data_IF_531746009855
#
_entry.id   IF_531746009855
#
_cell.length_a   1.000
_cell.length_b   1.000
_cell.length_c   1.000
_cell.angle_alpha   90.00
_cell.angle_beta   90.00
_cell.angle_gamma   90.00
#
_symmetry.space_group_name_H-M   'P 1'
#
loop_
_entity.id
_entity.type
_entity.pdbx_description
1 polymer ?
#
# COMPACT_ATOMS: atom_id res chain seq x y z
N UNK A 1 45.83 -59.42 7.15
CA UNK A 1 44.31 -58.76 7.28
C UNK A 1 44.03 -57.08 6.94
N UNK A 2 43.63 -56.74 6.26
CA UNK A 2 43.61 -55.49 5.70
C UNK A 2 42.33 -54.82 6.59
N UNK A 3 42.17 -53.68 7.06
CA UNK A 3 41.39 -53.03 7.44
C UNK A 3 41.36 -51.78 6.90
N UNK A 4 40.44 -51.14 5.98
CA UNK A 4 40.25 -50.09 5.39
C UNK A 4 39.59 -48.74 6.26
N UNK A 5 39.77 -47.75 6.39
CA UNK A 5 39.38 -46.69 7.26
C UNK A 5 38.75 -45.72 6.21
N UNK A 6 37.56 -45.70 6.06
CA UNK A 6 36.83 -44.27 5.15
C UNK A 6 36.72 -42.95 6.03
N UNK A 7 37.22 -42.04 5.65
CA UNK A 7 37.16 -41.01 5.52
C UNK A 7 36.54 -40.38 5.39
N UNK A 8 35.57 -39.78 6.43
CA UNK A 8 34.12 -39.15 5.96
C UNK A 8 34.64 -37.30 5.93
N UNK A 9 34.88 -37.10 4.95
CA UNK A 9 34.59 -35.53 5.03
C UNK A 9 33.91 -34.69 4.87
N UNK A 10 33.73 -34.00 5.98
CA UNK A 10 32.43 -32.72 6.46
C UNK A 10 32.67 -31.70 5.78
N UNK A 11 32.11 -31.65 4.99
CA UNK A 11 32.10 -29.97 3.86
C UNK A 11 30.91 -29.26 4.71
N UNK A 12 32.11 -27.57 5.48
CA UNK A 12 31.39 -27.22 6.01
C UNK A 12 30.75 -25.72 4.70
N UNK A 13 29.44 -26.01 4.13
CA UNK A 13 29.07 -25.08 3.38
C UNK A 13 28.63 -23.77 4.38
N UNK A 14 29.59 -22.73 4.71
CA UNK A 14 29.45 -21.92 4.68
C UNK A 14 28.72 -20.94 3.77
N UNK A 15 27.08 -20.65 4.28
CA UNK A 15 26.11 -20.08 3.23
C UNK A 15 26.73 -18.42 4.09
N UNK A 16 27.21 -17.42 3.54
CA UNK A 16 27.35 -16.29 3.30
C UNK A 16 26.25 -15.88 2.54
N UNK A 17 25.36 -14.98 3.80
CA UNK A 17 23.91 -14.44 4.07
C UNK A 17 24.78 -13.07 3.14
N UNK A 18 24.58 -13.46 1.48
CA UNK A 18 24.27 -11.92 0.75
C UNK A 18 23.32 -11.05 1.41
N UNK A 19 23.62 -9.55 1.65
CA UNK A 19 22.78 -8.93 1.77
C UNK A 19 21.85 -8.67 0.25
N UNK A 20 20.29 -9.01 0.52
CA UNK A 20 19.43 -9.10 -0.32
C UNK A 20 19.04 -7.63 -0.48
N UNK A 21 19.32 -6.72 -1.98
CA UNK A 21 19.09 -5.39 -1.68
C UNK A 21 17.72 -5.08 -2.01
N UNK A 22 17.39 -4.08 -1.27
CA UNK A 22 15.93 -3.33 -1.32
C UNK A 22 15.14 -3.58 -2.80
N UNK A 23 15.72 -3.25 -3.98
CA UNK A 23 15.79 -3.39 -5.22
C UNK A 23 15.44 -4.74 -5.64
N UNK A 24 15.42 -6.25 -4.83
CA UNK A 24 15.62 -7.14 -5.27
C UNK A 24 14.44 -7.94 -4.95
N UNK A 25 13.93 -7.31 -3.23
CA UNK A 25 12.84 -7.50 -2.67
C UNK A 25 11.85 -6.72 -3.24
N UNK A 26 11.96 -5.48 -3.30
CA UNK A 26 10.58 -5.16 -3.95
C UNK A 26 10.10 -5.86 -5.67
N UNK A 27 11.12 -6.23 -6.50
CA UNK A 27 10.99 -7.27 -7.66
C UNK A 27 10.57 -8.40 -7.11
N UNK A 28 10.90 -9.20 -6.46
CA UNK A 28 10.24 -10.13 -5.84
C UNK A 28 8.90 -10.46 -5.49
N UNK A 29 8.85 -9.03 -4.96
CA UNK A 29 7.17 -8.75 -4.21
C UNK A 29 6.24 -8.42 -5.35
N UNK A 30 6.73 -7.98 -6.29
CA UNK A 30 6.11 -7.58 -7.71
C UNK A 30 5.83 -8.27 -8.06
N UNK A 31 6.38 -9.76 -8.54
CA UNK A 31 6.46 -10.96 -9.30
C UNK A 31 5.87 -11.53 -8.56
N UNK A 32 5.49 -11.58 -7.34
CA UNK A 32 4.95 -12.93 -6.39
C UNK A 32 3.19 -11.94 -6.46
N UNK A 33 3.20 -10.83 -6.72
CA UNK A 33 1.49 -10.22 -6.55
C UNK A 33 1.67 -10.57 -7.92
N UNK A 34 2.48 -10.73 -9.18
CA UNK A 34 1.82 -10.56 -10.19
C UNK A 34 1.42 -11.95 -10.75
N UNK A 35 2.65 -12.77 -10.27
CA UNK A 35 2.40 -14.57 -10.53
C UNK A 35 1.01 -14.49 -9.71
N UNK A 36 0.30 -14.62 -8.60
CA UNK A 36 -0.72 -15.00 -7.70
C UNK A 36 -1.89 -13.95 -8.34
N UNK A 37 -1.75 -12.84 -8.64
CA UNK A 37 -2.61 -12.60 -9.19
C UNK A 37 -3.21 -13.03 -10.88
N UNK A 38 -2.29 -13.42 -11.76
CA UNK A 38 -2.40 -14.20 -13.08
C UNK A 38 -2.81 -15.83 -12.72
N UNK A 39 -2.40 -16.17 -11.79
CA UNK A 39 -3.19 -17.46 -11.56
C UNK A 39 -4.37 -17.24 -11.20
N UNK A 40 -4.69 -16.09 -10.18
CA UNK A 40 -6.31 -16.26 -10.00
C UNK A 40 -6.94 -15.46 -10.94
N UNK A 41 -6.29 -15.13 -12.33
CA UNK A 41 -6.88 -14.33 -13.19
C UNK A 41 -7.60 -15.52 -14.20
N UNK A 42 -6.32 -16.52 -14.47
CA UNK A 42 -6.54 -17.75 -15.28
C UNK A 42 -7.78 -18.26 -14.92
N UNK A 43 -8.18 -19.06 -13.59
CA UNK A 43 -9.03 -19.59 -13.44
C UNK A 43 -10.67 -19.08 -12.91
N UNK A 44 -10.34 -17.36 -12.99
CA UNK A 44 -11.87 -17.06 -12.89
C UNK A 44 -12.49 -16.89 -14.52
N UNK A 45 -11.22 -16.65 -15.39
CA UNK A 45 -11.74 -16.36 -17.10
C UNK A 45 -12.87 -17.75 -17.53
N UNK A 46 -12.98 -19.18 -17.07
CA UNK A 46 -13.65 -20.13 -17.31
C UNK A 46 -15.03 -19.93 -16.85
N UNK A 47 -15.01 -19.17 -15.73
CA UNK A 47 -16.84 -19.05 -15.30
C UNK A 47 -17.54 -18.14 -15.96
N UNK A 48 -18.48 -17.93 -16.64
CA UNK A 48 -19.10 -16.69 -17.69
C UNK A 48 -20.00 -16.34 -16.38
N UNK A 49 -19.64 -15.01 -16.54
CA UNK A 49 -20.58 -14.47 -15.78
C UNK A 49 -21.81 -14.44 -15.84
N UNK A 50 -22.83 -14.75 -15.13
CA UNK A 50 -24.32 -14.14 -15.24
C UNK A 50 -24.07 -12.80 -14.90
N UNK A 51 -24.99 -11.70 -15.77
CA UNK A 51 -24.86 -10.63 -16.10
C UNK A 51 -25.90 -9.99 -15.08
N UNK A 52 -25.72 -9.36 -13.92
CA UNK A 52 -26.11 -8.87 -12.71
C UNK A 52 -25.90 -7.29 -13.40
N UNK A 53 -27.57 -6.44 -14.12
CA UNK A 53 -27.35 -5.36 -14.46
C UNK A 53 -27.34 -4.54 -13.29
N UNK A 54 -25.72 -3.68 -13.32
CA UNK A 54 -25.16 -3.27 -12.77
C UNK A 54 -25.85 -1.62 -12.31
N UNK A 55 -26.21 -1.24 -11.62
CA UNK A 55 -26.77 0.22 -11.62
C UNK A 55 -25.45 0.94 -12.10
N UNK A 56 -25.86 2.28 -12.70
CA UNK A 56 -24.53 3.15 -12.45
C UNK A 56 -23.96 3.80 -11.04
N UNK A 57 -22.93 3.41 -10.77
CA UNK A 57 -21.97 3.76 -10.21
C UNK A 57 -22.35 5.21 -9.74
N UNK A 58 -23.00 5.51 -8.39
CA UNK A 58 -23.28 6.75 -8.15
C UNK A 58 -21.33 7.11 -8.33
N UNK A 59 -21.59 8.46 -8.38
CA UNK A 59 -20.20 9.39 -8.52
C UNK A 59 -19.75 9.77 -6.48
N UNK A 60 -18.98 8.58 -6.08
CA UNK A 60 -18.49 9.06 -4.76
C UNK A 60 -18.28 10.32 -4.87
N UNK A 61 -18.55 11.13 -3.78
CA UNK A 61 -17.75 11.90 -2.84
C UNK A 61 -16.34 11.93 -2.30
N UNK A 62 -15.73 12.47 -2.71
CA UNK A 62 -14.48 12.69 -1.86
C UNK A 62 -14.52 12.84 -0.31
N UNK A 63 -13.89 12.40 0.18
CA UNK A 63 -13.72 12.27 1.37
C UNK A 63 -12.90 13.72 1.83
N UNK A 64 -13.77 14.42 2.41
CA UNK A 64 -13.60 15.79 3.05
C UNK A 64 -13.65 15.72 4.55
N UNK A 65 -12.23 15.53 5.45
CA UNK A 65 -12.82 16.42 6.87
C UNK A 65 -12.60 17.45 7.21
N UNK A 66 -13.40 18.03 7.79
CA UNK A 66 -14.03 19.39 7.71
C UNK A 66 -12.78 20.31 8.59
N UNK A 67 -12.14 21.22 8.30
CA UNK A 67 -11.04 21.57 8.85
C UNK A 67 -9.02 21.70 8.35
N UNK A 68 -9.06 20.48 7.53
CA UNK A 68 -7.60 20.06 7.92
C UNK A 68 -6.60 21.45 6.47
N UNK A 69 -6.27 22.25 6.83
CA UNK A 69 -5.30 23.12 6.56
C UNK A 69 -4.13 22.24 5.45
N UNK A 70 -3.87 22.27 4.37
CA UNK A 70 -2.67 21.36 4.14
C UNK A 70 -1.62 22.13 4.97
N UNK A 71 -0.72 21.03 5.21
CA UNK A 71 0.75 21.64 6.17
C UNK A 71 1.59 21.20 5.07
N UNK A 72 2.83 21.92 5.10
CA UNK A 72 4.05 21.62 4.06
C UNK A 72 4.58 20.10 4.85
N UNK A 73 5.20 19.39 4.44
CA UNK A 73 6.10 18.15 5.22
C UNK A 73 7.43 19.05 5.22
N UNK A 74 8.40 18.94 6.79
CA UNK A 74 9.44 19.61 6.73
C UNK A 74 9.92 18.26 7.50
N UNK A 75 11.11 17.75 7.00
CA UNK A 75 11.77 16.88 7.85
C UNK A 75 12.32 17.31 8.82
N UNK A 76 13.27 16.38 9.80
CA UNK A 76 14.19 16.96 10.62
C UNK A 76 15.16 17.77 10.44
N UNK A 77 16.00 17.55 9.49
CA UNK A 77 17.11 18.94 8.67
C UNK A 77 16.35 19.76 8.14
N UNK A 78 15.25 20.42 8.25
CA UNK A 78 14.36 21.44 7.86
C UNK A 78 14.06 21.26 6.03
N UNK A 79 14.61 20.55 5.77
CA UNK A 79 13.96 19.99 4.43
C UNK A 79 12.78 20.03 4.11
N UNK A 80 12.32 20.84 3.04
CA UNK A 80 10.85 20.97 2.80
C UNK A 80 10.85 19.86 1.62
N UNK A 81 10.06 19.04 1.80
CA UNK A 81 9.48 17.76 0.93
C UNK A 81 9.18 17.87 -0.09
N UNK A 82 9.50 17.46 -1.12
CA UNK A 82 9.33 17.80 -2.99
C UNK A 82 8.52 17.41 -3.34
N UNK A 83 7.24 16.91 -2.86
CA UNK A 83 5.73 16.61 -3.44
C UNK A 83 4.97 17.88 -2.76
N UNK A 84 5.47 18.83 -2.76
CA UNK A 84 4.24 20.13 -2.06
C UNK A 84 3.58 19.98 -3.24
N UNK A 85 3.79 20.16 -4.75
CA UNK A 85 3.10 20.61 -5.68
C UNK A 85 2.17 19.36 -6.10
N UNK A 86 2.50 18.31 -5.42
CA UNK A 86 1.07 17.11 -5.66
C UNK A 86 0.60 17.41 -4.84
N UNK A 87 0.89 17.97 -3.54
CA UNK A 87 0.02 17.84 -2.40
C UNK A 87 -1.18 18.90 -2.44
N UNK A 88 -0.43 20.26 -3.06
CA UNK A 88 -1.38 21.52 -3.30
C UNK A 88 -1.99 21.26 -4.60
N UNK A 89 -2.17 20.30 -5.46
CA UNK A 89 -2.52 20.13 -6.49
C UNK A 89 -4.20 19.52 -6.24
N UNK A 90 -3.85 18.42 -5.58
CA UNK A 90 -5.20 17.50 -4.84
C UNK A 90 -6.06 17.80 -3.50
N UNK A 91 -4.92 18.99 -3.01
CA UNK A 91 -5.85 19.90 -1.87
C UNK A 91 -6.75 20.58 -2.41
N UNK A 92 -6.69 21.19 -3.47
CA UNK A 92 -8.37 22.24 -4.30
C UNK A 92 -8.98 21.72 -5.02
N UNK A 93 -10.30 21.70 -4.32
CA UNK A 93 -11.47 21.52 -4.53
C UNK A 93 -11.68 21.22 -6.74
N UNK A 94 -11.40 22.14 -6.89
CA UNK A 94 -11.40 21.99 -8.46
C UNK A 94 -10.36 21.29 -9.43
N UNK A 95 -9.54 20.78 -8.56
CA UNK A 95 -8.17 19.60 -9.11
C UNK A 95 -9.22 18.97 -10.09
N UNK A 96 -8.39 19.17 -11.54
CA UNK A 96 -8.81 18.49 -13.06
C UNK A 96 -8.24 17.15 -13.11
N UNK A 97 -9.26 16.25 -12.99
CA UNK A 97 -9.17 14.68 -13.21
C UNK A 97 -8.56 14.09 -14.53
N UNK A 98 -9.03 15.91 -15.54
CA UNK A 98 -8.42 14.62 -16.72
C UNK A 98 -7.66 14.56 -17.12
N UNK A 99 -7.05 13.38 -18.02
CA UNK A 99 -5.78 13.13 -18.80
C UNK A 99 -5.69 13.72 -20.09
N UNK A 100 -4.79 13.96 -20.93
CA UNK A 100 -4.45 14.86 -21.82
C UNK A 100 -5.03 13.97 -23.55
N UNK A 101 -4.60 13.22 -23.12
CA UNK A 101 -5.08 11.49 -24.10
C UNK A 101 -5.93 10.31 -23.93
N UNK A 102 -6.81 10.28 -25.40
CA UNK A 102 -7.51 8.90 -24.84
C UNK A 102 -7.50 8.13 -23.86
N UNK A 103 -6.19 7.59 -23.51
CA UNK A 103 -6.03 6.82 -22.79
C UNK A 103 -5.82 7.02 -21.20
N UNK A 104 -5.33 8.58 -21.10
CA UNK A 104 -5.30 8.71 -19.95
C UNK A 104 -6.86 9.64 -19.56
N UNK A 105 -7.58 9.81 -20.30
CA UNK A 105 -8.83 10.11 -20.06
C UNK A 105 -9.66 9.40 -19.68
N UNK A 106 -9.73 7.93 -20.03
CA UNK A 106 -10.77 6.86 -19.95
C UNK A 106 -10.87 6.19 -18.38
N UNK A 107 -11.94 6.60 -18.05
CA UNK A 107 -12.48 5.71 -16.85
C UNK A 107 -11.88 4.56 -16.36
N UNK A 108 -11.66 4.92 -15.17
CA UNK A 108 -11.14 3.34 -14.67
C UNK A 108 -11.87 2.40 -14.16
N UNK A 109 -11.63 0.71 -13.93
CA UNK A 109 -12.13 -0.05 -13.47
C UNK A 109 -11.83 0.08 -11.91
N UNK A 110 -12.71 0.05 -11.11
CA UNK A 110 -12.43 -0.07 -9.53
C UNK A 110 -12.74 -1.76 -9.25
N UNK A 111 -11.99 -2.64 -9.11
CA UNK A 111 -11.88 -3.79 -8.51
C UNK A 111 -12.41 -3.90 -7.23
N UNK A 112 -13.87 -4.64 -7.39
CA UNK A 112 -14.52 -5.10 -6.16
C UNK A 112 -13.60 -5.71 -4.73
N UNK A 113 -13.53 -5.39 -3.49
CA UNK A 113 -12.49 -6.61 -2.92
C UNK A 113 -12.90 -7.59 -2.26
N UNK A 114 -14.25 -7.91 -2.38
CA UNK A 114 -14.68 -8.94 -1.76
C UNK A 114 -14.62 -10.42 -3.01
N UNK A 115 -14.09 -11.48 -1.80
CA UNK A 115 -13.30 -12.88 -2.55
C UNK A 115 -12.43 -12.41 -3.07
N UNK A 116 -11.44 -11.43 -2.36
CA UNK A 116 -10.10 -11.41 -3.04
C UNK A 116 -8.92 -11.34 -1.78
N UNK A 117 -9.52 -11.34 -0.27
CA UNK A 117 -8.70 -11.86 0.62
C UNK A 117 -8.02 -13.27 0.36
N UNK A 118 -6.56 -12.99 0.75
CA UNK A 118 -5.33 -14.54 0.71
C UNK A 118 -5.21 -14.52 2.44
N UNK A 119 -4.89 -15.56 2.49
CA UNK A 119 -4.37 -15.93 4.47
C UNK A 119 -5.59 -16.03 5.34
N UNK A 120 -6.67 -15.86 4.80
CA UNK A 120 -7.93 -15.98 5.84
C UNK A 120 -7.95 -17.23 6.72
N UNK A 121 -8.27 -17.09 7.97
CA UNK A 121 -8.27 -18.23 8.87
C UNK A 121 -9.98 -17.97 9.30
N UNK A 122 -10.26 -19.36 9.69
CA UNK A 122 -11.96 -19.27 10.26
C UNK A 122 -12.01 -18.47 11.59
N UNK A 123 -10.98 -18.28 12.54
CA UNK A 123 -11.22 -17.29 13.74
C UNK A 123 -11.95 -16.32 13.35
N UNK A 124 -12.83 -15.43 14.73
CA UNK A 124 -13.81 -14.71 14.34
C UNK A 124 -12.77 -13.27 14.40
N UNK A 125 -11.67 -12.77 15.16
CA UNK A 125 -10.50 -11.87 15.03
C UNK A 125 -10.30 -11.64 13.42
N UNK A 126 -10.02 -13.01 12.38
CA UNK A 126 -9.64 -12.26 10.82
C UNK A 126 -10.97 -11.67 10.23
N UNK A 127 -12.45 -12.55 10.44
CA UNK A 127 -13.82 -11.38 10.24
C UNK A 127 -13.94 -9.79 10.15
N UNK A 128 -13.24 -9.66 12.35
CA UNK A 128 -13.51 -8.13 12.82
C UNK A 128 -11.99 -7.86 11.94
N UNK A 129 -10.76 -7.93 11.82
CA UNK A 129 -9.68 -7.61 11.25
C UNK A 129 -10.06 -6.71 9.75
N UNK A 130 -11.10 -7.90 8.71
CA UNK A 130 -11.15 -7.93 7.78
C UNK A 130 -12.35 -6.98 7.22
N UNK A 131 -13.22 -6.58 8.09
CA UNK A 131 -13.90 -5.53 8.30
C UNK A 131 -13.65 -4.08 8.32
N UNK A 132 -12.00 -3.97 9.95
CA UNK A 132 -11.54 -2.93 9.86
C UNK A 132 -10.83 -2.16 8.56
N UNK A 133 -10.30 -3.21 8.06
CA UNK A 133 -9.29 -2.90 6.66
C UNK A 133 -10.27 -2.93 5.43
N UNK A 134 -11.44 -3.08 5.34
CA UNK A 134 -12.63 -2.84 4.34
C UNK A 134 -12.85 -1.31 4.15
N UNK A 135 -12.97 -1.47 5.67
CA UNK A 135 -13.12 0.54 5.95
C UNK A 135 -12.26 1.59 5.22
N UNK A 136 -10.64 1.13 5.98
CA UNK A 136 -9.53 1.71 5.40
C UNK A 136 -9.66 1.99 3.66
N UNK A 137 -9.94 0.59 2.79
CA UNK A 137 -10.35 0.51 1.69
C UNK A 137 -10.90 1.63 0.97
N UNK A 138 -12.19 1.31 1.67
CA UNK A 138 -13.47 2.22 1.10
C UNK A 138 -13.22 3.67 1.80
N UNK A 139 -12.56 4.19 2.47
CA UNK A 139 -11.54 5.94 2.86
C UNK A 139 -11.28 6.09 1.77
N UNK A 140 -9.70 5.43 1.52
CA UNK A 140 -8.96 5.52 0.82
C UNK A 140 -9.21 5.67 -0.95
N UNK A 141 -10.23 5.07 -1.39
CA UNK A 141 -11.12 5.32 -2.68
C UNK A 141 -11.98 6.69 -2.96
N UNK A 142 -12.35 7.08 -1.96
CA UNK A 142 -13.04 8.49 -1.31
C UNK A 142 -12.33 9.29 -1.80
N UNK A 143 -10.94 9.09 -1.59
CA UNK A 143 -9.75 10.30 -1.37
C UNK A 143 -9.95 11.37 -2.91
N UNK A 144 -9.78 12.58 -3.56
CA UNK A 144 -9.35 13.33 -4.31
C UNK A 144 -9.23 13.05 -5.56
N UNK A 145 -7.58 12.20 -5.42
CA UNK A 145 -7.02 11.87 -6.54
C UNK A 145 -6.94 10.66 -6.64
N UNK A 146 -8.12 9.45 -6.17
CA UNK A 146 -8.96 8.37 -6.56
C UNK A 146 -9.98 8.23 -7.00
N UNK A 147 -10.93 9.38 -6.40
CA UNK A 147 -12.76 9.48 -6.89
C UNK A 147 -12.65 9.66 -8.63
N UNK A 148 -13.62 9.05 -8.89
CA UNK A 148 -13.53 8.61 -10.35
C UNK A 148 -12.25 8.55 -11.13
N UNK A 149 -11.29 7.67 -10.50
CA UNK A 149 -9.71 7.37 -11.45
C UNK A 149 -10.37 7.51 -13.04
N UNK A 150 -9.44 8.30 -13.87
CA UNK A 150 -8.98 8.30 -15.07
C UNK A 150 -7.56 7.78 -15.38
N UNK A 151 -7.47 7.59 -16.51
CA UNK A 151 -6.20 6.85 -17.20
C UNK A 151 -5.53 5.77 -16.34
N UNK A 152 -6.34 5.30 -15.32
CA UNK A 152 -5.96 3.88 -14.13
C UNK A 152 -6.82 3.23 -14.14
N UNK A 153 -6.82 2.10 -13.77
CA UNK A 153 -7.89 1.02 -12.96
C UNK A 153 -7.20 0.52 -11.60
N UNK A 154 -8.04 0.31 -10.59
CA UNK A 154 -7.71 0.06 -9.03
C UNK A 154 -7.75 -1.31 -9.06
N UNK A 155 -6.84 -1.96 -8.55
CA UNK A 155 -7.42 -3.14 -7.82
C UNK A 155 -6.32 -3.13 -6.51
N UNK A 156 -7.06 -3.82 -5.57
CA UNK A 156 -6.62 -3.93 -4.30
C UNK A 156 -6.15 -5.50 -4.38
N UNK A 157 -4.97 -5.78 -3.33
CA UNK A 157 -5.16 -7.02 -3.61
C UNK A 157 -4.15 -7.31 -1.69
N UNK A 158 -5.43 -7.51 -0.96
CA UNK A 158 -5.58 -7.69 0.70
C UNK A 158 -4.73 -9.18 1.19
N UNK A 159 -4.30 -9.14 1.88
CA UNK A 159 -3.47 -10.07 2.71
C UNK A 159 -3.20 -10.44 4.00
N UNK A 160 -3.48 -11.55 5.22
CA UNK A 160 -3.40 -11.84 6.00
C UNK A 160 -1.71 -12.00 6.35
N UNK A 161 -0.89 -11.61 7.09
CA UNK A 161 0.29 -12.17 7.69
C UNK A 161 0.14 -13.58 7.94
N UNK A 162 1.35 -14.09 8.57
CA UNK A 162 1.77 -14.92 9.53
C UNK A 162 1.71 -14.18 10.67
N UNK A 163 1.31 -15.08 12.15
CA UNK A 163 0.97 -14.19 13.40
C UNK A 163 1.58 -15.60 14.17
N UNK A 164 2.34 -15.07 15.63
CA UNK A 164 2.99 -15.48 16.76
C UNK A 164 1.78 -15.34 17.72
N UNK A 165 0.69 -15.40 18.12
CA UNK A 165 -0.22 -15.44 19.05
C UNK A 165 -0.29 -13.93 19.21
N UNK A 166 -0.10 -12.93 18.44
CA UNK A 166 -0.11 -11.75 18.98
C UNK A 166 -1.05 -10.49 17.83
N UNK A 167 -1.00 -9.77 17.71
CA UNK A 167 -1.76 -8.51 16.82
C UNK A 167 -2.07 -9.43 15.45
N UNK A 168 -2.59 -9.67 14.58
CA UNK A 168 -2.92 -10.26 13.37
C UNK A 168 -2.05 -9.38 12.41
N UNK A 169 -1.23 -9.67 12.05
CA UNK A 169 -0.61 -8.44 11.10
C UNK A 169 -1.46 -9.01 9.64
N UNK A 170 -1.11 -7.28 8.76
CA UNK A 170 -2.53 -7.93 7.70
C UNK A 170 -1.47 -6.84 6.37
N UNK A 171 -1.27 -6.75 5.15
CA UNK A 171 -1.38 -6.22 4.07
C UNK A 171 -2.49 -5.50 3.14
N UNK A 172 -2.40 -4.67 2.43
CA UNK A 172 -3.41 -4.38 1.09
C UNK A 172 -2.34 -3.23 0.15
N UNK A 173 -2.49 -3.75 -0.58
CA UNK A 173 -1.64 -3.26 -1.71
C UNK A 173 -2.92 -2.51 -3.00
N UNK A 174 -3.05 -1.36 -3.39
CA UNK A 174 -3.43 -0.34 -4.40
C UNK A 174 -2.95 -0.60 -5.40
N UNK A 175 -2.85 -0.95 -6.44
CA UNK A 175 -2.28 -1.07 -7.77
C UNK A 175 -2.78 -0.19 -8.57
N UNK A 176 -2.43 0.56 -9.48
CA UNK A 176 -3.08 1.38 -9.98
C UNK A 176 -2.25 1.63 -12.14
N UNK A 177 -3.13 0.19 -12.32
CA UNK A 177 -2.70 -0.01 -13.73
C UNK A 177 -3.17 0.74 -14.49
N UNK A 178 -2.20 1.06 -15.49
CA UNK A 178 -2.32 1.98 -16.78
C UNK A 178 -3.59 1.44 -17.78
N UNK A 179 -4.32 2.35 -17.95
CA UNK A 179 -5.11 1.86 -19.59
C UNK A 179 -4.47 2.19 -20.41
N UNK A 180 -4.42 1.29 -21.30
CA UNK A 180 -3.90 1.64 -23.08
C UNK A 180 -5.00 1.20 -23.64
N UNK A 181 -6.03 2.32 -24.26
CA UNK A 181 -7.45 1.98 -25.14
C UNK A 181 -7.35 0.55 -26.53
N UNK A 182 -5.49 0.98 -26.83
CA UNK A 182 -4.85 0.37 -27.93
C UNK A 182 -4.58 -1.16 -27.66
N UNK A 183 -4.51 -1.22 -26.52
CA UNK A 183 -4.17 -2.85 -26.23
C UNK A 183 -5.38 -3.83 -26.24
N UNK A 184 -4.85 -4.68 -26.92
CA UNK A 184 -5.89 -6.25 -27.21
C UNK A 184 -6.15 -6.59 -25.72
N UNK A 185 -5.68 -6.81 -24.44
CA UNK A 185 -6.21 -6.94 -23.51
C UNK A 185 -7.10 -6.43 -22.88
N UNK A 186 -6.83 -5.36 -23.41
CA UNK A 186 -7.70 -4.35 -22.42
C UNK A 186 -9.11 -4.50 -22.62
N UNK A 187 -10.27 -4.69 -21.08
CA UNK A 187 -11.17 -4.74 -20.84
C UNK A 187 -12.07 -3.56 -21.28
N UNK A 188 -13.16 -3.53 -21.43
CA UNK A 188 -14.06 -2.47 -21.24
C UNK A 188 -15.60 -3.33 -20.48
N UNK A 189 -15.74 -2.40 -19.86
CA UNK A 189 -16.90 -3.06 -18.55
C UNK A 189 -18.34 -1.93 -19.15
N UNK A 190 -19.08 -2.49 -18.89
CA UNK A 190 -20.63 -2.47 -18.94
C UNK A 190 -20.88 -0.54 -18.40
N UNK A 191 -20.21 -0.38 -17.35
CA UNK A 191 -20.69 1.09 -16.77
C UNK A 191 -19.90 1.89 -17.61
N UNK A 192 -18.85 1.57 -18.56
CA UNK A 192 -17.84 2.46 -19.27
C UNK A 192 -16.72 2.95 -18.85
N UNK A 193 -16.26 2.06 -18.08
CA UNK A 193 -14.81 1.92 -17.66
C UNK A 193 -13.64 0.89 -17.97
N UNK A 194 -12.83 1.20 -17.83
CA UNK A 194 -11.54 0.22 -18.51
C UNK A 194 -10.56 -0.13 -17.24
N UNK A 195 -10.19 -1.26 -17.82
CA UNK A 195 -8.69 -2.43 -17.26
C UNK A 195 -7.86 -2.52 -18.32
N UNK A 196 -6.66 -2.18 -18.24
CA UNK A 196 -5.59 -2.44 -19.28
C UNK A 196 -4.92 -4.00 -17.83
N UNK A 197 -4.84 -5.25 -18.33
CA UNK A 197 -3.52 -6.40 -17.53
C UNK A 197 -2.12 -5.14 -17.47
N UNK A 198 -0.84 -5.60 -16.74
CA UNK A 198 0.18 -4.94 -16.83
C UNK A 198 0.79 -5.14 -15.24
N UNK A 199 1.10 -3.63 -15.24
CA UNK A 199 2.40 -3.47 -14.13
C UNK A 199 1.80 -1.64 -13.72
N UNK A 200 1.60 -1.36 -12.51
CA UNK A 200 1.29 0.01 -12.07
C UNK A 200 2.22 0.15 -10.66
N UNK A 201 2.58 1.45 -10.31
CA UNK A 201 2.75 2.30 -9.02
C UNK A 201 1.59 1.35 -8.12
N UNK A 202 2.51 1.15 -6.94
CA UNK A 202 1.56 0.98 -6.02
C UNK A 202 1.23 1.77 -4.73
N UNK A 203 0.34 1.91 -4.02
CA UNK A 203 0.20 2.21 -2.35
C UNK A 203 -0.09 0.94 -1.65
N UNK A 204 0.79 0.81 -0.68
CA UNK A 204 1.10 -0.38 0.06
C UNK A 204 0.70 0.49 1.53
N UNK A 205 -0.37 -0.39 2.31
CA UNK A 205 -0.82 0.06 3.62
C UNK A 205 -0.36 -1.37 4.18
N UNK A 206 0.10 -1.78 4.97
CA UNK A 206 0.06 -2.80 6.95
C UNK A 206 0.39 -2.31 8.19
N UNK A 207 -0.38 -3.44 8.53
CA UNK A 207 -1.25 -3.33 9.75
C UNK A 207 -0.16 -4.27 10.59
N UNK A 208 -0.24 -4.21 11.39
CA UNK A 208 0.53 -4.65 12.73
C UNK A 208 1.67 -5.44 12.53
N UNK A 209 2.51 -4.86 11.62
CA UNK A 209 3.69 -5.56 10.51
C UNK A 209 5.09 -4.50 11.36
N UNK A 210 5.59 -4.95 12.37
CA UNK A 210 6.92 -4.55 12.49
C UNK A 210 7.83 -4.34 11.99
N UNK A 211 8.35 -5.61 10.75
CA UNK A 211 9.39 -6.17 10.15
C UNK A 211 9.10 -4.63 8.81
N UNK A 212 8.12 -4.39 8.31
CA UNK A 212 7.60 -3.24 7.51
C UNK A 212 8.67 -2.14 7.78
N UNK A 213 8.48 -1.52 9.35
CA UNK A 213 9.50 -0.64 9.29
C UNK A 213 10.75 -0.99 9.29
N UNK A 214 11.30 -1.66 9.26
CA UNK A 214 12.59 -2.48 9.09
C UNK A 214 13.83 -1.66 9.76
N UNK A 215 14.83 -1.69 9.03
CA UNK A 215 16.34 -0.88 9.62
C UNK A 215 15.88 1.09 9.63
N UNK A 216 14.57 1.24 9.14
CA UNK A 216 14.00 2.82 8.73
C UNK A 216 14.21 3.52 10.06
N UNK A 217 14.98 4.42 10.47
CA UNK A 217 14.68 5.63 11.36
C UNK A 217 13.43 6.69 11.00
N UNK A 218 13.79 7.31 12.08
CA UNK A 218 12.32 8.39 11.31
C UNK A 218 13.33 9.97 11.28
N UNK A 219 12.45 10.28 10.22
CA UNK A 219 13.00 11.96 9.22
C UNK A 219 12.40 12.71 9.88
N UNK A 220 11.53 12.56 10.61
CA UNK A 220 10.32 13.90 11.61
C UNK A 220 8.77 13.58 11.35
N UNK A 221 8.00 14.29 11.73
CA UNK A 221 6.70 13.99 11.55
C UNK A 221 6.24 14.78 10.12
N UNK A 222 4.62 14.04 10.27
CA UNK A 222 4.03 15.26 9.59
C UNK A 222 2.03 14.59 9.36
N UNK A 223 1.12 15.41 9.67
CA UNK A 223 0.17 15.61 10.67
C UNK A 223 -0.16 14.37 11.57
N UNK A 224 0.84 14.32 12.38
CA UNK A 224 0.78 13.68 13.53
C UNK A 224 1.47 12.21 13.23
N UNK A 225 1.87 11.86 12.34
CA UNK A 225 2.13 10.36 11.96
C UNK A 225 3.90 10.67 11.76
N UNK A 226 4.71 9.65 12.15
CA UNK A 226 6.13 9.49 11.92
C UNK A 226 6.47 9.38 10.17
N UNK A 227 7.41 10.43 9.89
CA UNK A 227 7.97 9.93 8.86
C UNK A 227 9.02 9.24 8.80
N UNK A 228 9.44 8.29 7.51
CA UNK A 228 10.01 7.33 7.56
C UNK A 228 11.10 7.47 6.50
N UNK A 229 12.15 7.29 6.29
CA UNK A 229 12.78 7.34 4.65
C UNK A 229 11.89 8.33 3.60
N UNK A 230 12.57 9.58 4.02
CA UNK A 230 12.63 10.48 3.11
C UNK A 230 11.61 11.25 3.04
N UNK A 231 11.11 10.91 3.49
CA UNK A 231 9.13 10.87 3.73
C UNK A 231 7.83 10.38 2.79
N UNK A 232 8.48 8.99 2.06
CA UNK A 232 7.88 8.01 1.59
C UNK A 232 7.07 7.22 2.40
N UNK A 233 7.55 7.22 3.24
CA UNK A 233 6.85 6.37 4.15
C UNK A 233 5.88 6.86 5.50
N UNK A 234 5.10 6.40 6.06
CA UNK A 234 4.58 7.05 7.37
C UNK A 234 4.23 5.88 8.10
N UNK A 235 4.48 5.94 9.31
CA UNK A 235 3.94 5.37 10.20
C UNK A 235 2.63 5.99 11.05
N UNK A 236 1.52 5.50 11.21
CA UNK A 236 0.54 5.82 11.58
C UNK A 236 0.02 5.14 13.64
N UNK A 237 0.29 5.25 14.49
CA UNK A 237 0.11 4.59 15.74
C UNK A 237 -1.19 4.81 16.40
N UNK A 238 -1.75 3.90 17.27
CA UNK A 238 -2.72 3.74 17.71
C UNK A 238 -2.01 3.13 19.33
N UNK A 239 -0.89 3.59 19.70
CA UNK A 239 -0.47 3.13 20.75
C UNK A 239 0.49 4.32 21.26
N UNK A 240 0.69 4.46 22.48
CA UNK A 240 1.84 5.36 23.52
C UNK A 240 3.57 4.94 23.34
N UNK A 241 3.03 3.98 22.84
CA UNK A 241 4.63 2.78 22.72
C UNK A 241 5.79 3.40 21.70
N UNK A 242 6.62 3.86 21.85
CA UNK A 242 7.77 4.57 20.74
C UNK A 242 7.72 3.43 19.60
N UNK A 243 7.80 4.51 18.67
CA UNK A 243 8.42 3.21 17.31
C UNK A 243 9.49 2.67 17.77
N UNK A 244 10.09 3.42 17.56
CA UNK A 244 11.70 3.15 18.34
C UNK A 244 12.18 3.23 19.38
N UNK A 245 13.43 2.44 19.71
CA UNK A 245 14.25 2.71 21.15
C UNK A 245 15.26 2.71 21.09
N UNK A 246 16.29 2.95 21.31
CA UNK A 246 17.77 2.66 21.63
C UNK A 246 18.14 1.17 21.72
N UNK A 247 19.01 0.60 21.18
CA UNK A 247 19.75 -0.96 20.92
C UNK A 247 20.57 -0.88 22.48
N UNK A 248 20.88 0.07 23.20
CA UNK A 248 21.85 0.10 24.43
C UNK A 248 23.36 0.04 23.94
N UNK A 249 22.89 0.47 22.48
CA UNK A 249 24.90 0.76 21.95
C UNK A 249 24.52 2.18 21.02
N UNK A 250 23.51 3.13 20.96
CA UNK A 250 23.53 4.01 20.61
C UNK A 250 22.61 3.66 18.99
N UNK A 251 22.26 2.94 18.76
CA UNK A 251 21.25 2.39 17.63
C UNK A 251 19.93 2.67 17.62
N UNK A 252 19.18 3.24 16.68
CA UNK A 252 17.72 3.15 16.72
C UNK A 252 17.41 1.81 16.30
N UNK A 253 16.53 1.01 17.05
CA UNK A 253 15.82 -0.02 16.50
C UNK A 253 14.53 0.14 16.47
N UNK A 254 13.68 -1.12 15.84
CA UNK A 254 12.33 -0.88 16.31
C UNK A 254 12.46 -1.43 17.52
N UNK A 255 11.22 -0.70 18.54
CA UNK A 255 10.85 -1.13 19.93
C UNK A 255 10.54 -3.02 19.63
N UNK A 256 10.81 -3.73 19.88
CA UNK A 256 10.44 -5.17 20.15
C UNK A 256 9.32 -5.13 20.85
N UNK A 257 9.00 -4.10 22.16
CA UNK A 257 7.35 -3.71 22.32
C UNK A 257 6.32 -3.26 21.70
N UNK A 258 6.68 -2.85 20.55
CA UNK A 258 5.67 -2.00 19.77
C UNK A 258 3.88 -2.26 19.65
N UNK A 259 3.93 -3.68 19.56
CA UNK A 259 2.69 -4.59 19.85
C UNK A 259 2.62 -4.96 21.30
N UNK A 260 1.36 -4.52 21.70
CA UNK A 260 0.28 -4.82 23.08
C UNK A 260 -0.13 -6.13 22.46
N UNK A 261 0.47 -6.85 23.09
CA UNK A 261 -0.20 -8.50 23.22
C UNK A 261 -1.70 -8.55 24.21
N UNK A 262 -1.35 -8.06 24.79
CA UNK A 262 -2.58 -7.86 25.68
C UNK A 262 -4.16 -7.39 25.18
N UNK A 263 -3.85 -6.47 23.92
CA UNK A 263 -5.19 -5.84 23.27
C UNK A 263 -5.95 -6.94 22.11
N UNK A 264 -6.80 -6.97 22.12
CA UNK A 264 -7.70 -7.72 20.40
C UNK A 264 -6.70 -8.22 19.45
N UNK A 265 -6.94 -9.34 19.13
CA UNK A 265 -5.92 -9.31 17.97
C UNK A 265 -6.24 -9.03 16.77
N UNK A 266 -7.79 -8.72 16.63
CA UNK A 266 -7.95 -7.79 15.31
C UNK A 266 -8.01 -6.25 15.85
N UNK A 267 -7.18 -5.87 16.71
CA UNK A 267 -7.02 -4.40 17.04
C UNK A 267 -5.95 -3.92 15.90
N UNK A 268 -5.71 -2.86 15.22
CA UNK A 268 -5.09 -1.98 14.91
C UNK A 268 -3.89 -1.38 15.19
N UNK A 269 -3.29 -1.81 15.72
CA UNK A 269 -2.03 -1.01 16.86
C UNK A 269 -1.38 0.11 16.26
N UNK A 270 -0.49 -0.45 15.07
CA UNK A 270 -0.20 0.89 14.18
C UNK A 270 -0.57 0.33 12.45
N UNK A 271 -0.12 1.27 11.81
CA UNK A 271 -0.43 1.18 10.06
C UNK A 271 0.55 1.80 9.48
N UNK A 272 1.74 1.37 8.95
CA UNK A 272 2.80 1.81 7.79
C UNK A 272 1.88 2.33 6.88
N UNK A 273 1.81 3.39 5.85
CA UNK A 273 1.51 3.51 4.17
C UNK A 273 2.90 4.27 3.41
N UNK A 274 2.87 3.35 2.34
CA UNK A 274 4.01 4.35 1.63
C UNK A 274 3.48 3.64 -0.18
N UNK A 275 3.77 4.78 -1.06
CA UNK A 275 4.18 4.32 -2.16
C UNK A 275 4.99 3.88 -2.87
N UNK A 276 5.37 2.02 -3.12
CA UNK A 276 6.15 1.54 -3.84
C UNK A 276 6.35 2.34 -5.68
N UNK A 277 7.82 3.03 -5.58
CA UNK A 277 7.66 3.54 -6.99
C UNK A 277 8.94 2.74 -7.19
N UNK A 278 9.41 2.97 -8.66
CA UNK A 278 10.75 2.49 -9.25
C UNK A 278 11.42 3.50 -8.60
N UNK A 279 12.97 3.53 -8.93
CA UNK A 279 14.03 4.70 -8.51
C UNK A 279 13.50 5.75 -9.46
N UNK A 280 13.46 5.57 -10.85
CA UNK A 280 13.37 6.84 -12.02
C UNK A 280 12.02 7.39 -11.84
N UNK A 281 10.92 7.54 -10.84
CA UNK A 281 10.11 7.73 -10.35
C UNK A 281 9.72 8.62 -9.04
N UNK A 282 11.17 8.30 -8.10
CA UNK A 282 11.65 9.16 -6.63
C UNK A 282 12.32 9.62 -7.40
N UNK A 283 13.32 10.32 -8.44
CA UNK A 283 14.09 10.47 -8.74
C UNK A 283 13.48 11.91 -9.83
N UNK A 284 12.24 11.54 -10.50
CA UNK A 284 11.31 12.55 -11.36
C UNK A 284 10.26 13.24 -10.03
N UNK A 285 10.49 12.37 -9.00
CA UNK A 285 9.65 13.29 -7.78
C UNK A 285 10.15 14.59 -7.40
N UNK A 286 11.62 14.30 -6.97
CA UNK A 286 12.58 14.82 -6.24
C UNK A 286 12.53 15.86 -7.05
N UNK A 287 12.19 16.03 -8.86
CA UNK A 287 12.99 17.03 -9.92
C UNK A 287 11.56 17.75 -10.42
N UNK A 288 10.50 17.41 -9.57
CA UNK A 288 9.05 17.45 -9.76
C UNK A 288 8.33 17.69 -11.08
N UNK A 289 9.31 16.48 -11.75
CA UNK A 289 8.50 15.45 -13.27
C UNK A 289 7.27 14.73 -12.81
N UNK A 290 6.79 14.21 -12.00
CA UNK A 290 5.84 13.54 -11.62
C UNK A 290 4.30 14.09 -12.07
N UNK A 291 3.46 14.13 -13.09
CA UNK A 291 2.43 15.06 -13.06
C UNK A 291 1.43 14.51 -11.98
N UNK A 292 1.14 15.55 -11.53
CA UNK A 292 -0.28 15.37 -10.57
C UNK A 292 -1.32 14.27 -11.09
N UNK A 293 -1.79 14.15 -12.01
CA UNK A 293 -2.50 13.39 -12.68
C UNK A 293 -1.98 12.28 -13.25
N UNK A 294 -0.77 11.90 -13.14
CA UNK A 294 -0.33 10.45 -13.83
C UNK A 294 -0.53 9.53 -12.26
N UNK A 295 -0.55 8.28 -12.86
CA UNK A 295 -1.23 6.87 -11.86
C UNK A 295 -0.10 7.08 -10.46
N UNK A 296 1.65 7.69 -10.55
CA UNK A 296 2.08 7.58 -9.47
C UNK A 296 1.94 8.92 -8.75
N UNK A 297 1.67 10.54 -9.55
CA UNK A 297 1.09 11.23 -8.63
C UNK A 297 -0.15 11.08 -8.50
N UNK A 298 -1.40 10.30 -8.87
CA UNK A 298 -2.38 10.19 -7.69
C UNK A 298 -2.09 9.31 -6.82
N UNK A 299 -1.24 8.68 -6.69
CA UNK A 299 -1.05 7.29 -5.71
C UNK A 299 -0.03 8.70 -4.55
N UNK A 300 0.50 9.40 -4.56
CA UNK A 300 1.52 9.86 -4.04
C UNK A 300 0.45 11.03 -3.18
N UNK A 301 -0.67 12.13 -4.32
CA UNK A 301 -1.85 12.89 -3.67
C UNK A 301 -2.49 11.76 -2.38
N UNK A 302 -3.03 10.52 -2.98
CA UNK A 302 -3.44 9.91 -1.57
C UNK A 302 -2.72 9.56 -0.62
N UNK A 303 -0.86 9.31 -0.99
CA UNK A 303 -0.57 9.24 0.25
C UNK A 303 -0.36 10.78 1.20
N UNK A 304 -0.25 11.49 1.17
CA UNK A 304 0.01 13.21 1.18
C UNK A 304 -1.46 13.98 2.15
N UNK A 305 -2.31 13.95 1.15
CA UNK A 305 -3.59 14.59 1.18
C UNK A 305 -4.24 13.52 2.22
N UNK A 306 -4.15 12.06 2.36
CA UNK A 306 -5.14 11.52 3.47
C UNK A 306 -4.98 11.88 4.84
N UNK A 307 -6.16 11.64 5.87
CA UNK A 307 -6.16 12.23 6.90
C UNK A 307 -5.42 10.41 7.67
N UNK A 308 -5.01 10.00 7.48
CA UNK A 308 -4.69 8.55 7.91
C UNK A 308 -4.73 8.03 9.51
N UNK A 309 -4.63 9.93 10.28
CA UNK A 309 -4.80 9.05 11.51
C UNK A 309 -6.38 8.88 11.62
N UNK A 310 -7.19 9.86 11.50
CA UNK A 310 -8.80 9.81 11.38
C UNK A 310 -9.36 8.19 10.71
N UNK A 311 -8.30 7.78 9.87
CA UNK A 311 -9.25 6.39 8.92
C UNK A 311 -8.60 4.99 9.67
N UNK A 312 -7.84 5.41 10.59
CA UNK A 312 -7.23 4.03 11.64
C UNK A 312 -7.88 4.48 12.94
N UNK A 313 -8.60 5.33 13.42
CA UNK A 313 -9.71 5.49 14.45
C UNK A 313 -10.79 4.64 14.09
N UNK A 314 -11.33 5.64 12.54
CA UNK A 314 -12.38 5.07 12.18
C UNK A 314 -12.60 3.70 12.02
N UNK A 315 -11.29 3.26 11.41
CA UNK A 315 -11.04 1.31 11.22
C UNK A 315 -11.50 0.86 12.28
N UNK A 316 -10.45 1.21 13.51
CA UNK A 316 -11.03 0.61 15.39
C UNK A 316 -11.74 0.97 15.77
N UNK A 317 -13.06 1.77 15.28
CA UNK A 317 -14.28 1.98 15.95
C UNK A 317 -15.12 1.11 15.28
N UNK A 318 -15.22 0.34 14.41
CA UNK A 318 -15.61 -0.65 13.62
C UNK A 318 -15.94 -2.11 14.60
N UNK A 319 -16.61 -2.48 14.39
CA UNK A 319 -17.16 -4.04 15.86
C UNK A 319 -17.38 -4.81 14.81
#
# INVERSE_FOLDING_TARGET
MKHSFSLAAALAACLAAQPVSANDFLNNLAKQAVGTAVQSLANQATAKPAAIPAAPAAARAPYVRAGSTPQRMRLEDGTVFYADYIVDYWSRPDADTRGSTPDTDALGYIRPVSGQWSGVRKQPEYAALQRKLERIIGRVLEQPALVNIRGASLTWIPSFGYENGGPIPASMSLIAYPITLGDKDTQRFPDGTYHTPGEGPVLRITVNNPEEIGSRVSSGSYKGMTVLRYGYMFVISNTERPIHVDDGHGRKVVNPDLLDKSRPRSDIQFMTVYVGAAGPTMSNLTHKRVEPTSNAGRLFGTLYNTDWCAILEEANAVR
#
